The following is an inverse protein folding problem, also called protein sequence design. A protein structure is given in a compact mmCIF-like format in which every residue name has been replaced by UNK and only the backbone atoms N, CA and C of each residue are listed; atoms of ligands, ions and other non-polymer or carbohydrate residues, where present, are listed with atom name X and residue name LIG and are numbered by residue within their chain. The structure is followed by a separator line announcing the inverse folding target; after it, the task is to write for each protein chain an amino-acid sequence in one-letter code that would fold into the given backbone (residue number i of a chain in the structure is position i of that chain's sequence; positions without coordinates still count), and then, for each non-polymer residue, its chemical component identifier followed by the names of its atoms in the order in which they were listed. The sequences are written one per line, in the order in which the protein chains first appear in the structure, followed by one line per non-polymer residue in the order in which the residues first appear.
data_IF_931507916501
#
_entry.id   IF_931507916501
#
_cell.length_a   1.000
_cell.length_b   1.000
_cell.length_c   1.000
_cell.angle_alpha   90.00
_cell.angle_beta   90.00
_cell.angle_gamma   90.00
#
_symmetry.space_group_name_H-M   'P 1'
#
loop_
_entity.id
_entity.type
_entity.pdbx_description
1 polymer ?
#
# COMPACT_ATOMS: atom_id res chain seq x y z
N UNK A 1 15.14 0.96 18.73
CA UNK A 1 15.46 1.92 18.26
C UNK A 1 16.98 2.52 19.49
N UNK A 2 17.90 2.25 18.55
CA UNK A 2 18.92 2.71 19.68
C UNK A 2 19.13 4.06 20.29
N UNK A 3 19.62 4.58 21.57
CA UNK A 3 20.06 6.06 21.67
C UNK A 3 21.26 6.72 20.66
N UNK A 4 21.67 6.11 20.02
CA UNK A 4 22.45 6.77 18.68
C UNK A 4 21.75 7.02 18.11
N UNK A 5 20.68 6.45 16.97
CA UNK A 5 19.50 6.72 16.28
C UNK A 5 18.66 7.91 16.53
N UNK A 6 18.68 8.00 17.95
CA UNK A 6 17.32 9.28 18.25
C UNK A 6 18.35 10.71 18.56
N UNK A 7 19.97 10.46 19.14
CA UNK A 7 21.09 11.40 18.54
C UNK A 7 21.48 11.86 17.27
N UNK A 8 21.53 11.36 16.24
CA UNK A 8 21.69 11.33 14.69
C UNK A 8 20.34 11.81 14.38
N UNK A 9 19.20 11.38 14.43
CA UNK A 9 18.11 12.55 14.27
C UNK A 9 18.07 13.82 15.03
N UNK A 10 18.17 14.27 15.89
CA UNK A 10 18.19 15.26 16.93
C UNK A 10 19.63 16.19 15.83
N UNK A 11 20.81 15.79 15.60
CA UNK A 11 21.63 16.59 14.97
C UNK A 11 21.82 16.84 13.23
N UNK A 12 20.66 16.07 13.14
CA UNK A 12 19.78 16.40 11.51
C UNK A 12 18.98 17.43 11.71
N UNK A 13 18.28 17.22 12.65
CA UNK A 13 17.30 18.56 13.10
C UNK A 13 17.79 19.57 13.00
N UNK A 14 18.49 19.95 14.01
CA UNK A 14 19.31 20.58 14.32
C UNK A 14 20.05 21.67 13.22
N UNK A 15 20.80 20.86 12.23
CA UNK A 15 20.94 21.75 10.57
C UNK A 15 19.92 22.16 10.18
N UNK A 16 18.36 21.00 9.85
CA UNK A 16 17.51 21.38 9.09
C UNK A 16 16.50 22.05 9.12
N UNK A 17 16.45 22.78 10.60
CA UNK A 17 15.64 23.72 11.14
C UNK A 17 16.26 25.36 10.48
N UNK A 18 17.22 25.37 10.48
CA UNK A 18 17.40 27.27 9.24
C UNK A 18 17.18 27.04 8.56
N UNK A 19 17.92 25.63 7.43
CA UNK A 19 17.53 25.22 6.18
C UNK A 19 16.13 25.83 5.68
N UNK A 20 15.08 24.80 6.47
CA UNK A 20 13.64 25.67 6.44
C UNK A 20 12.97 26.64 6.37
N UNK A 21 13.28 27.24 7.57
CA UNK A 21 13.31 28.96 7.32
C UNK A 21 13.82 29.48 6.36
N UNK A 22 14.59 29.16 5.42
CA UNK A 22 14.93 29.49 4.53
C UNK A 22 13.94 29.37 3.05
N UNK A 23 13.98 28.52 3.24
CA UNK A 23 13.22 27.67 1.94
C UNK A 23 11.60 27.62 2.16
N UNK A 24 10.69 27.58 3.27
CA UNK A 24 9.65 28.02 3.28
C UNK A 24 8.87 27.36 2.50
N UNK A 25 9.25 25.81 2.52
CA UNK A 25 8.25 24.14 1.76
C UNK A 25 6.62 24.87 2.23
N UNK A 26 5.77 25.12 1.25
CA UNK A 26 4.57 24.47 1.11
C UNK A 26 3.88 23.66 1.83
N UNK A 27 4.32 22.27 0.88
CA UNK A 27 4.07 21.29 1.08
C UNK A 27 4.40 19.79 1.73
N UNK A 28 4.40 18.81 2.02
CA UNK A 28 5.75 17.69 2.32
C UNK A 28 6.53 17.42 1.52
N UNK A 29 5.72 17.30 -0.07
CA UNK A 29 6.55 16.69 -1.16
C UNK A 29 7.03 17.68 -1.34
N UNK A 30 6.98 19.17 -1.24
CA UNK A 30 8.29 20.04 -1.91
C UNK A 30 9.21 20.32 -0.89
N UNK A 31 8.98 19.51 0.37
CA UNK A 31 10.22 19.72 1.39
C UNK A 31 11.14 18.30 1.11
N UNK A 32 10.26 17.12 0.26
CA UNK A 32 11.07 15.54 0.46
C UNK A 32 12.16 16.21 -1.06
N UNK A 33 11.33 17.26 -2.14
CA UNK A 33 12.31 17.19 -3.38
C UNK A 33 13.77 18.20 -2.83
N UNK A 34 13.41 19.21 -2.12
CA UNK A 34 14.55 19.99 -1.22
C UNK A 34 15.74 19.32 -0.74
N UNK A 35 15.21 18.27 0.09
CA UNK A 35 16.20 17.61 0.96
C UNK A 35 16.84 16.44 0.20
N UNK A 36 15.87 15.77 -0.71
CA UNK A 36 16.40 14.31 -1.84
C UNK A 36 18.00 14.83 -1.92
N UNK A 37 18.67 16.06 -2.65
CA UNK A 37 20.14 16.20 -2.86
C UNK A 37 20.82 16.03 -1.60
N UNK A 38 20.62 16.42 -0.33
CA UNK A 38 20.89 16.15 0.54
C UNK A 38 21.17 14.66 1.68
N UNK A 39 20.68 13.46 0.56
CA UNK A 39 20.74 12.11 1.11
C UNK A 39 21.44 12.04 2.10
N UNK A 40 23.01 11.89 1.98
CA UNK A 40 23.49 11.73 2.99
C UNK A 40 23.69 12.17 3.80
N UNK A 41 23.31 13.70 3.97
CA UNK A 41 23.70 14.47 5.46
C UNK A 41 22.41 14.54 6.00
N UNK A 42 20.84 14.15 5.43
CA UNK A 42 19.97 13.55 6.07
C UNK A 42 19.44 11.98 6.27
N UNK A 43 19.90 11.33 6.26
CA UNK A 43 19.58 9.94 6.27
C UNK A 43 18.42 9.63 7.10
N UNK A 44 17.99 10.11 8.29
CA UNK A 44 17.33 9.62 9.08
C UNK A 44 15.65 10.78 8.84
N UNK A 45 16.18 11.91 8.62
CA UNK A 45 14.72 12.46 8.26
C UNK A 45 13.92 12.47 7.17
N UNK A 46 15.15 11.52 5.70
CA UNK A 46 14.48 11.92 4.43
C UNK A 46 13.72 9.95 5.21
N UNK A 47 14.18 8.93 5.81
CA UNK A 47 13.52 7.79 5.69
C UNK A 47 12.19 8.15 6.27
N UNK A 48 12.23 9.27 7.78
CA UNK A 48 10.78 9.33 8.42
C UNK A 48 10.16 10.27 7.37
N UNK A 49 10.34 11.04 6.14
CA UNK A 49 9.48 11.96 5.33
C UNK A 49 9.04 10.75 4.42
N UNK A 50 9.79 9.57 3.78
CA UNK A 50 9.49 9.07 3.25
C UNK A 50 8.50 8.16 3.85
N UNK A 51 8.88 7.84 5.39
CA UNK A 51 7.60 6.98 6.16
C UNK A 51 6.04 7.58 6.22
N UNK A 52 6.20 9.25 6.46
CA UNK A 52 4.75 10.26 6.93
C UNK A 52 4.33 9.97 5.69
N UNK A 53 5.24 10.03 4.07
CA UNK A 53 4.04 10.58 2.96
C UNK A 53 3.32 8.77 2.71
N UNK A 54 4.76 7.46 2.95
CA UNK A 54 3.98 6.21 2.87
C UNK A 54 2.93 5.90 3.27
N UNK A 55 3.08 6.54 4.76
CA UNK A 55 1.17 6.16 5.49
C UNK A 55 0.24 6.86 4.86
N UNK A 56 -0.51 5.87 4.66
CA UNK A 56 -1.86 6.79 3.78
C UNK A 56 -2.71 7.63 4.63
N UNK A 57 -2.63 9.16 4.47
CA UNK A 57 -3.10 10.17 5.29
C UNK A 57 -4.68 9.94 5.10
N UNK A 58 -5.18 9.16 3.75
CA UNK A 58 -6.51 9.21 3.34
C UNK A 58 -6.87 7.98 3.74
N UNK A 59 -8.51 7.49 4.37
CA UNK A 59 -9.27 6.45 4.26
C UNK A 59 -9.71 6.04 2.80
N UNK A 60 -9.39 6.67 1.81
CA UNK A 60 -10.47 6.63 0.82
C UNK A 60 -9.86 4.89 0.04
N UNK A 61 -9.21 4.33 0.10
CA UNK A 61 -8.39 3.24 -0.25
C UNK A 61 -9.01 2.07 0.87
N UNK A 62 -8.85 2.70 2.11
CA UNK A 62 -9.92 1.48 2.65
C UNK A 62 -11.52 1.58 2.72
N UNK A 63 -12.39 2.55 2.62
CA UNK A 63 -13.44 3.21 2.33
C UNK A 63 -13.37 2.36 0.45
N UNK A 64 -12.95 2.19 -0.17
CA UNK A 64 -12.65 1.40 -1.72
C UNK A 64 -13.22 -0.08 -0.99
N UNK A 65 -12.16 -0.45 -0.42
CA UNK A 65 -12.10 -1.72 -0.03
C UNK A 65 -12.93 -2.45 0.58
N UNK A 66 -13.77 -1.49 1.82
CA UNK A 66 -15.16 -1.96 2.56
C UNK A 66 -16.00 -1.90 1.52
N UNK A 67 -16.51 -0.63 0.37
CA UNK A 67 -17.42 -0.87 -0.16
C UNK A 67 -17.49 -1.93 -1.32
N UNK A 68 -16.26 -2.27 -1.66
CA UNK A 68 -16.25 -3.49 -2.46
C UNK A 68 -16.73 -5.05 -2.03
N UNK A 69 -16.08 -5.13 -0.35
CA UNK A 69 -16.42 -6.29 0.47
C UNK A 69 -17.66 -6.14 0.51
N UNK A 70 -18.47 -4.96 0.74
CA UNK A 70 -20.07 -5.06 1.27
C UNK A 70 -20.72 -5.54 -0.24
N UNK A 71 -20.21 -5.42 -1.42
CA UNK A 71 -20.61 -5.93 -2.42
C UNK A 71 -20.39 -7.89 -2.68
N UNK A 72 -19.72 -8.18 -2.03
CA UNK A 72 -19.16 -9.49 -1.96
C UNK A 72 -19.90 -10.38 -0.75
N UNK A 73 -20.06 -9.80 0.57
CA UNK A 73 -20.48 -10.17 1.47
C UNK A 73 -22.13 -9.63 1.78
N UNK A 74 -22.38 -10.37 0.59
CA UNK A 74 -24.56 -9.78 0.83
C UNK A 74 -24.73 -10.92 1.65
N UNK A 75 -26.27 -10.44 2.15
CA UNK A 75 -26.26 -10.91 3.24
C UNK A 75 -27.07 -13.05 3.01
N UNK A 76 -27.12 -13.24 1.89
CA UNK A 76 -27.45 -14.90 1.33
C UNK A 76 -25.89 -15.25 1.30
N UNK A 77 -24.94 -14.52 1.40
CA UNK A 77 -23.12 -14.81 0.97
C UNK A 77 -22.89 -14.81 2.68
N UNK A 78 -23.36 -14.81 3.79
CA UNK A 78 -22.29 -14.71 4.96
C UNK A 78 -21.22 -15.81 5.24
N UNK A 79 -22.21 -16.77 5.02
CA UNK A 79 -21.39 -18.43 4.95
C UNK A 79 -20.16 -18.60 4.58
N UNK A 80 -19.31 -17.60 3.93
CA UNK A 80 -17.88 -17.97 2.99
C UNK A 80 -16.74 -17.98 4.19
N UNK A 81 -15.72 -18.66 4.14
CA UNK A 81 -14.40 -18.09 4.94
C UNK A 81 -13.85 -16.55 4.38
N UNK A 82 -13.12 -16.46 5.56
CA UNK A 82 -12.56 -15.19 5.92
C UNK A 82 -11.07 -15.38 4.18
N UNK A 83 -11.00 -16.33 4.01
CA UNK A 83 -9.87 -16.52 3.05
C UNK A 83 -10.42 -16.45 1.66
N UNK A 84 -11.74 -17.17 1.78
CA UNK A 84 -12.08 -17.03 0.60
C UNK A 84 -12.71 -15.24 0.03
N UNK A 85 -13.29 -14.75 1.05
CA UNK A 85 -13.72 -13.57 0.78
C UNK A 85 -12.71 -12.36 0.81
N UNK A 86 -11.54 -12.61 1.48
CA UNK A 86 -10.26 -11.84 1.18
C UNK A 86 -9.36 -11.63 -0.28
N UNK A 87 -9.76 -13.39 -0.69
CA UNK A 87 -8.99 -13.12 -2.23
C UNK A 87 -9.79 -12.59 -3.07
N UNK A 88 -11.35 -12.70 -2.94
CA UNK A 88 -12.72 -12.06 -3.79
C UNK A 88 -12.53 -10.92 -3.46
N UNK A 89 -12.02 -9.88 -2.37
CA UNK A 89 -11.71 -8.36 -2.50
C UNK A 89 -9.99 -8.06 -2.89
N UNK A 90 -9.65 -8.46 -3.49
CA UNK A 90 -8.40 -8.22 -3.35
C UNK A 90 -9.05 -8.80 -5.24
N UNK A 91 -9.28 -9.50 -5.40
CA UNK A 91 -9.46 -9.63 -7.31
C UNK A 91 -10.58 -8.47 -7.79
N UNK A 92 -11.78 -8.01 -6.76
CA UNK A 92 -12.29 -7.12 -7.37
C UNK A 92 -11.61 -5.35 -7.04
N UNK A 93 -10.63 -5.32 -6.18
CA UNK A 93 -9.89 -4.14 -5.90
C UNK A 93 -9.14 -3.80 -7.07
N UNK A 94 -8.42 -4.78 -7.43
CA UNK A 94 -6.88 -5.11 -8.78
C UNK A 94 -7.82 -5.44 -9.62
N UNK A 95 -8.93 -5.21 -9.99
CA UNK A 95 -9.93 -5.23 -10.89
C UNK A 95 -9.13 -4.80 -12.28
N UNK A 96 -8.41 -3.58 -12.51
CA UNK A 96 -7.46 -3.30 -13.09
C UNK A 96 -6.30 -4.12 -13.96
N UNK A 97 -5.68 -4.89 -13.26
CA UNK A 97 -4.77 -6.03 -13.20
C UNK A 97 -5.76 -6.82 -14.38
N UNK A 98 -4.62 -7.04 -15.85
CA UNK A 98 -5.10 -8.18 -16.83
C UNK A 98 -4.66 -9.45 -16.48
N UNK A 99 -5.61 -10.27 -16.31
CA UNK A 99 -5.56 -11.46 -15.93
C UNK A 99 -5.48 -12.17 -17.01
N UNK A 100 -4.27 -13.48 -17.43
CA UNK A 100 -4.57 -14.67 -18.58
C UNK A 100 -5.70 -15.45 -17.95
N UNK A 101 -6.86 -15.28 -18.30
CA UNK A 101 -7.96 -16.56 -17.80
C UNK A 101 -7.70 -17.74 -18.18
N UNK A 102 -6.96 -18.38 -19.57
CA UNK A 102 -7.12 -19.46 -20.08
C UNK A 102 -6.12 -20.32 -19.38
N UNK A 103 -4.63 -19.23 -18.47
CA UNK A 103 -3.82 -20.36 -18.04
C UNK A 103 -4.36 -20.34 -16.57
N UNK A 104 -5.34 -19.67 -15.59
CA UNK A 104 -6.08 -20.12 -14.58
C UNK A 104 -7.30 -21.17 -14.42
N UNK A 105 -7.99 -21.36 -16.17
CA UNK A 105 -8.72 -22.40 -15.76
C UNK A 105 -7.77 -23.67 -16.45
N UNK A 106 -6.91 -23.37 -17.13
CA UNK A 106 -5.51 -24.79 -17.15
C UNK A 106 -5.58 -25.04 -15.93
N UNK A 107 -4.69 -24.08 -14.76
CA UNK A 107 -4.67 -24.67 -13.49
C UNK A 107 -5.49 -24.97 -12.67
N UNK A 108 -7.07 -24.40 -12.86
CA UNK A 108 -7.65 -25.27 -12.11
C UNK A 108 -8.29 -26.27 -12.66
N UNK A 109 -7.99 -26.54 -14.11
CA UNK A 109 -8.56 -28.12 -14.35
C UNK A 109 -7.80 -29.14 -13.76
N UNK A 110 -6.26 -28.50 -13.72
CA UNK A 110 -5.18 -29.60 -13.26
C UNK A 110 -5.48 -30.03 -12.07
N UNK A 111 -5.50 -29.05 -11.07
CA UNK A 111 -6.12 -29.02 -9.86
C UNK A 111 -7.19 -29.58 -9.58
N UNK A 112 -8.26 -29.54 -10.15
CA UNK A 112 -9.74 -30.28 -9.32
C UNK A 112 -10.20 -31.36 -10.77
N UNK A 113 -9.53 -32.33 -11.01
CA UNK A 113 -9.62 -33.39 -12.26
C UNK A 113 -11.47 -33.86 -12.62
N UNK A 114 -12.18 -33.70 -11.48
CA UNK A 114 -13.74 -33.73 -11.27
C UNK A 114 -14.18 -32.59 -12.02
N UNK A 115 -14.10 -31.20 -12.38
CA UNK A 115 -14.84 -30.30 -12.62
C UNK A 115 -14.97 -29.88 -14.58
N UNK A 116 -15.12 -31.01 -15.10
CA UNK A 116 -15.22 -31.18 -16.46
C UNK A 116 -17.27 -31.38 -16.60
N UNK A 117 -17.78 -30.14 -16.58
CA UNK A 117 -19.02 -30.67 -17.19
C UNK A 117 -18.84 -30.63 -18.79
N UNK A 118 -19.16 -31.70 -19.34
CA UNK A 118 -19.38 -31.90 -20.85
C UNK A 118 -20.36 -31.50 -21.07
N UNK A 119 -20.94 -30.78 -21.82
CA UNK A 119 -21.92 -29.87 -22.78
C UNK A 119 -22.00 -31.11 -23.81
N UNK A 120 -22.69 -32.02 -24.07
CA UNK A 120 -22.93 -33.15 -25.42
C UNK A 120 -23.68 -31.95 -26.06
#
# INVERSE_FOLDING_TARGET
MLKSDIQLLNNEIQVLKPMLKQLKPKNMIDLYFEVLPFEQAFPSILSLLIGAMTIPVSSTTTERAFSKMKLIKTVARNSMSDNRLSNLSLLAIEREFCVDYEKIIDAFAIQHKNSRIMLK
#
